data_IF_984272001613
#
_entry.id   IF_984272001613
#
_cell.length_a   1.000
_cell.length_b   1.000
_cell.length_c   1.000
_cell.angle_alpha   90.00
_cell.angle_beta   90.00
_cell.angle_gamma   90.00
#
_symmetry.space_group_name_H-M   'P 1'
#
loop_
_entity.id
_entity.type
_entity.pdbx_description
1 polymer ?
#
# COMPACT_ATOMS: atom_id res chain seq x y z
N UNK A 1 0.63 21.37 -11.99
CA UNK A 1 -0.76 20.85 -11.37
C UNK A 1 -0.82 21.05 -10.16
N UNK A 2 -2.12 21.68 -10.00
CA UNK A 2 -2.45 22.41 -8.57
C UNK A 2 -2.53 20.72 -7.71
N UNK A 3 -1.64 20.57 -6.94
CA UNK A 3 -1.94 19.47 -5.66
C UNK A 3 -2.78 20.26 -4.84
N UNK A 4 -3.65 19.50 -4.26
CA UNK A 4 -4.07 19.45 -3.12
C UNK A 4 -2.81 19.78 -2.00
N UNK A 5 -3.33 20.30 -1.14
CA UNK A 5 -2.21 20.33 0.22
C UNK A 5 -2.23 19.03 0.71
N UNK A 6 -1.18 18.46 1.86
CA UNK A 6 -1.52 17.89 2.68
C UNK A 6 -2.25 18.16 3.93
N UNK A 7 -2.82 16.91 4.34
CA UNK A 7 -3.37 16.94 5.85
C UNK A 7 -3.17 17.99 7.26
N UNK A 8 -1.85 17.92 7.07
CA UNK A 8 -1.21 18.75 8.14
C UNK A 8 -1.31 20.21 7.94
N UNK A 9 -1.59 20.44 6.15
CA UNK A 9 -1.82 21.93 6.24
C UNK A 9 -3.73 22.35 6.36
N UNK A 10 -3.96 20.97 5.47
CA UNK A 10 -5.41 21.30 5.42
C UNK A 10 -6.30 21.51 6.65
N UNK A 11 -5.75 20.57 7.72
CA UNK A 11 -6.28 20.73 8.93
C UNK A 11 -6.31 21.76 10.05
N UNK A 12 -5.27 22.86 9.82
CA UNK A 12 -4.61 23.96 10.41
C UNK A 12 -5.82 24.91 9.58
N UNK A 13 -6.22 25.18 8.11
CA UNK A 13 -6.54 26.28 7.29
C UNK A 13 -8.12 25.94 7.98
N UNK A 14 -9.06 24.49 7.89
CA UNK A 14 -10.40 24.37 8.15
C UNK A 14 -10.18 25.09 9.28
N UNK A 15 -9.52 24.92 10.44
CA UNK A 15 -10.03 25.18 12.14
C UNK A 15 -9.91 26.64 12.06
N UNK A 16 -9.21 27.59 11.05
CA UNK A 16 -8.49 28.92 10.98
C UNK A 16 -9.95 29.17 9.86
N UNK A 17 -10.84 28.31 9.37
CA UNK A 17 -12.17 29.13 8.75
C UNK A 17 -11.32 29.70 7.55
N UNK A 18 -10.05 29.83 6.79
CA UNK A 18 -9.16 30.10 5.57
C UNK A 18 -10.01 29.65 4.71
N UNK A 19 -10.72 28.65 4.57
CA UNK A 19 -10.91 27.72 3.79
C UNK A 19 -12.06 26.41 3.94
N UNK A 20 -13.32 26.02 3.49
CA UNK A 20 -14.06 25.41 4.01
C UNK A 20 -14.18 23.58 3.04
N UNK A 21 -14.66 22.77 3.86
CA UNK A 21 -14.90 21.63 3.61
C UNK A 21 -15.33 21.21 1.91
N UNK A 22 -16.29 22.01 1.95
CA UNK A 22 -16.46 22.10 0.27
C UNK A 22 -15.30 22.88 -0.69
N UNK A 23 -15.03 23.72 0.12
CA UNK A 23 -13.65 24.23 -0.86
C UNK A 23 -12.78 23.26 -1.29
N UNK A 24 -12.47 22.42 -0.29
CA UNK A 24 -11.40 21.59 -0.43
C UNK A 24 -12.14 20.42 -1.83
N UNK A 25 -13.14 19.62 -1.49
CA UNK A 25 -13.79 18.84 -2.56
C UNK A 25 -14.25 19.37 -3.99
N UNK A 26 -14.62 20.62 -4.11
CA UNK A 26 -14.57 20.81 -5.01
C UNK A 26 -12.83 21.45 -6.06
N UNK A 27 -11.88 21.43 -5.23
CA UNK A 27 -11.29 21.91 -5.59
C UNK A 27 -10.15 20.34 -6.22
N UNK A 28 -10.51 19.05 -5.52
CA UNK A 28 -10.42 17.60 -5.85
C UNK A 28 -11.04 17.16 -6.89
N UNK A 29 -12.64 17.91 -7.43
CA UNK A 29 -13.61 17.48 -8.34
C UNK A 29 -12.44 18.03 -9.47
N UNK A 30 -12.33 19.53 -9.11
CA UNK A 30 -11.40 19.77 -10.87
C UNK A 30 -10.37 19.25 -10.94
N UNK A 31 -9.25 18.53 -9.94
CA UNK A 31 -8.16 17.74 -10.19
C UNK A 31 -8.62 16.46 -10.73
N UNK A 32 -9.95 15.59 -10.34
CA UNK A 32 -10.54 14.50 -11.38
C UNK A 32 -10.47 14.71 -12.49
N UNK A 33 -11.46 16.05 -12.86
CA UNK A 33 -11.87 16.05 -13.86
C UNK A 33 -10.83 16.25 -14.82
N UNK A 34 -9.46 17.19 -14.28
CA UNK A 34 -9.03 17.49 -15.27
C UNK A 34 -7.88 16.13 -15.91
N UNK A 35 -7.47 15.36 -14.83
CA UNK A 35 -6.17 14.29 -14.77
C UNK A 35 -6.90 12.81 -14.95
N UNK A 36 -7.96 12.67 -14.92
CA UNK A 36 -8.42 11.08 -14.30
C UNK A 36 -8.43 9.96 -15.65
N UNK A 37 -9.42 10.99 -16.90
CA UNK A 37 -9.33 10.78 -18.12
C UNK A 37 -7.81 9.51 -18.34
N UNK A 38 -6.76 10.33 -18.43
CA UNK A 38 -5.43 10.21 -18.81
C UNK A 38 -5.27 8.73 -17.77
N UNK A 39 -5.42 9.38 -16.43
CA UNK A 39 -4.39 8.77 -15.63
C UNK A 39 -5.33 7.33 -14.98
N UNK A 40 -6.15 6.71 -15.25
CA UNK A 40 -7.27 5.91 -14.75
C UNK A 40 -7.05 5.79 -13.22
N UNK A 41 -7.43 6.57 -12.51
CA UNK A 41 -6.70 6.27 -10.87
C UNK A 41 -7.70 5.73 -10.00
N UNK A 42 -9.09 5.73 -10.46
CA UNK A 42 -10.20 5.32 -10.09
C UNK A 42 -10.80 4.29 -10.91
N UNK A 43 -11.49 3.54 -10.04
CA UNK A 43 -12.57 2.55 -10.36
C UNK A 43 -14.27 3.03 -10.65
N UNK A 44 -14.52 3.72 -9.24
CA UNK A 44 -15.47 4.73 -8.75
C UNK A 44 -15.17 6.05 -7.95
N UNK A 45 -16.03 6.94 -8.57
CA UNK A 45 -15.87 8.44 -7.75
C UNK A 45 -17.21 8.68 -6.96
N UNK A 46 -17.45 9.44 -6.15
CA UNK A 46 -18.32 9.74 -5.50
C UNK A 46 -18.38 11.48 -5.05
N UNK A 47 -17.98 12.04 -5.74
CA UNK A 47 -18.20 13.30 -5.98
C UNK A 47 -19.54 14.24 -5.57
N UNK A 48 -20.88 13.53 -5.83
CA UNK A 48 -22.13 14.10 -5.38
C UNK A 48 -22.22 14.06 -3.94
N UNK A 49 -22.11 12.77 -3.51
CA UNK A 49 -22.46 12.13 -2.22
C UNK A 49 -20.76 12.95 -1.53
N UNK A 50 -20.00 13.17 -1.45
CA UNK A 50 -18.69 14.03 -1.27
C UNK A 50 -19.07 15.62 -1.03
N UNK A 51 -19.39 15.98 -2.15
CA UNK A 51 -20.26 17.37 -2.31
C UNK A 51 -21.16 17.63 -1.10
N UNK A 52 -22.34 16.80 -0.97
CA UNK A 52 -22.92 17.17 -0.19
C UNK A 52 -22.95 16.87 1.59
N UNK A 53 -22.04 15.94 1.43
CA UNK A 53 -21.54 15.79 2.97
C UNK A 53 -20.62 16.80 3.40
N UNK A 54 -19.68 17.25 2.51
CA UNK A 54 -18.89 19.05 2.72
C UNK A 54 -20.16 19.62 2.90
N UNK A 55 -21.21 20.23 2.33
CA UNK A 55 -21.61 20.77 2.75
C UNK A 55 -22.63 20.75 4.22
N UNK A 56 -23.04 19.58 4.32
CA UNK A 56 -23.23 19.41 5.74
C UNK A 56 -22.98 19.84 7.06
N UNK A 57 -21.38 19.45 6.65
CA UNK A 57 -20.47 19.57 7.74
C UNK A 57 -20.13 21.31 7.50
N UNK A 58 -20.05 22.07 6.88
CA UNK A 58 -19.84 23.19 6.65
C UNK A 58 -21.54 24.01 7.10
N UNK A 59 -22.67 23.80 7.16
CA UNK A 59 -23.48 24.18 7.61
C UNK A 59 -23.96 24.08 9.26
N UNK A 60 -23.09 23.10 9.86
CA UNK A 60 -23.26 22.30 11.06
C UNK A 60 -21.91 22.83 11.55
N UNK A 61 -20.95 23.94 10.93
CA UNK A 61 -19.76 24.33 11.16
C UNK A 61 -18.76 23.20 12.12
N UNK A 62 -18.63 22.04 11.47
CA UNK A 62 -18.22 20.88 12.09
C UNK A 62 -16.59 21.13 11.46
N UNK A 63 -15.80 21.32 12.31
CA UNK A 63 -14.57 21.39 11.62
C UNK A 63 -13.45 20.29 12.24
N UNK A 64 -12.17 19.93 12.00
CA UNK A 64 -11.44 19.12 12.11
C UNK A 64 -11.13 19.24 14.01
N UNK A 65 -11.15 18.55 15.01
CA UNK A 65 -11.58 18.51 16.50
C UNK A 65 -10.62 17.22 17.01
N UNK A 66 -10.65 16.65 18.23
CA UNK A 66 -10.31 15.50 18.95
C UNK A 66 -11.19 14.60 18.25
N UNK A 67 -12.18 15.12 18.60
CA UNK A 67 -13.47 13.49 18.21
C UNK A 67 -13.15 13.13 16.71
N UNK A 68 -13.22 14.09 15.98
CA UNK A 68 -13.57 14.05 14.38
C UNK A 68 -12.14 14.86 13.94
N UNK A 69 -10.81 14.18 13.80
CA UNK A 69 -9.57 14.67 13.22
C UNK A 69 -9.62 14.85 12.12
N UNK A 70 -10.28 14.34 11.00
CA UNK A 70 -10.41 14.19 9.50
C UNK A 70 -11.37 15.26 8.86
N UNK A 71 -12.33 15.58 10.00
CA UNK A 71 -13.28 16.38 9.30
C UNK A 71 -13.61 16.95 8.33
N UNK A 72 -14.30 16.74 7.23
CA UNK A 72 -14.48 17.75 5.93
C UNK A 72 -12.93 17.33 4.84
N UNK A 73 -12.44 16.03 5.46
CA UNK A 73 -10.57 16.11 4.51
C UNK A 73 -11.25 14.39 3.85
N UNK A 74 -10.91 15.20 1.91
CA UNK A 74 -11.07 13.94 1.27
C UNK A 74 -9.86 12.54 1.14
N UNK A 75 -10.33 11.33 1.22
CA UNK A 75 -9.92 9.94 1.35
C UNK A 75 -10.14 9.24 0.39
N UNK A 76 -9.43 8.80 -0.20
CA UNK A 76 -9.51 7.71 -1.28
C UNK A 76 -9.35 6.58 -0.88
N UNK A 77 -9.90 4.98 -1.26
CA UNK A 77 -10.14 3.74 -0.64
C UNK A 77 -9.50 2.84 -2.11
N UNK A 78 -8.23 2.09 -1.58
CA UNK A 78 -8.05 0.91 -2.88
C UNK A 78 -9.50 -0.09 -2.79
N UNK A 79 -10.05 -0.31 -4.15
CA UNK A 79 -11.09 -1.36 -4.30
C UNK A 79 -11.65 -2.65 -4.15
N UNK A 80 -10.06 -2.91 -3.11
CA UNK A 80 -10.06 -4.52 -1.93
C UNK A 80 -10.28 -4.32 -1.13
N UNK A 81 -10.65 -3.16 -0.62
CA UNK A 81 -11.40 -2.50 0.83
C UNK A 81 -12.65 -2.37 1.23
N UNK A 82 -13.65 -3.01 1.62
CA UNK A 82 -14.90 -2.52 1.54
C UNK A 82 -15.46 -1.26 2.08
N UNK A 83 -16.31 -0.69 1.52
CA UNK A 83 -17.35 0.37 1.63
C UNK A 83 -18.81 0.14 1.42
N UNK A 84 -19.72 -0.30 2.42
CA UNK A 84 -20.75 -1.04 2.45
C UNK A 84 -21.80 0.45 1.40
N UNK A 85 -21.88 -0.54 0.76
CA UNK A 85 -22.97 0.27 -0.10
C UNK A 85 -22.56 0.38 -1.86
N UNK A 86 -21.26 0.43 -1.70
CA UNK A 86 -20.08 0.73 -2.78
C UNK A 86 -19.27 -0.55 -3.69
N UNK A 87 -19.09 -0.20 -4.73
CA UNK A 87 -18.02 -1.34 -5.40
C UNK A 87 -17.00 -1.97 -4.92
N UNK A 88 -16.39 -3.21 -4.93
CA UNK A 88 -15.66 -3.95 -4.07
C UNK A 88 -15.10 -4.70 -5.39
N UNK A 89 -14.25 -4.81 -6.33
CA UNK A 89 -14.14 -5.41 -7.37
C UNK A 89 -13.27 -5.73 -7.07
N UNK A 90 -12.31 -5.71 -6.74
CA UNK A 90 -10.42 -6.09 -6.67
C UNK A 90 -9.95 -5.86 -8.13
N UNK A 91 -10.78 -4.44 -8.92
CA UNK A 91 -10.22 -4.75 -10.45
C UNK A 91 -10.49 -5.79 -11.21
N UNK A 92 -11.02 -6.83 -10.83
CA UNK A 92 -11.78 -8.31 -11.67
C UNK A 92 -12.94 -8.30 -12.10
N UNK A 93 -13.06 -9.10 -13.06
CA UNK A 93 -14.19 -8.99 -13.58
C UNK A 93 -15.53 -10.36 -13.03
N UNK A 94 -14.63 -11.23 -12.26
CA UNK A 94 -15.43 -12.22 -11.23
C UNK A 94 -16.40 -11.34 -10.44
N UNK A 95 -15.39 -10.18 -9.56
CA UNK A 95 -16.62 -9.13 -8.69
C UNK A 95 -17.14 -7.92 -8.90
N UNK A 96 -17.48 -7.25 -10.70
CA UNK A 96 -17.59 -6.54 -11.30
C UNK A 96 -18.58 -5.86 -10.61
N UNK A 97 -19.86 -6.76 -10.18
CA UNK A 97 -21.00 -6.52 -10.11
C UNK A 97 -21.09 -6.67 -8.28
N UNK A 98 -20.34 -6.81 -7.87
CA UNK A 98 -20.09 -6.90 -6.74
C UNK A 98 -20.18 -5.80 -5.34
N UNK A 99 -21.18 -5.61 -4.91
CA UNK A 99 -21.79 -4.33 -3.82
C UNK A 99 -21.36 -4.90 -1.88
N UNK A 100 -20.57 -3.98 -1.55
CA UNK A 100 -20.06 -4.90 -0.07
C UNK A 100 -21.21 -4.33 0.72
N UNK A 101 -21.56 -5.33 1.34
CA UNK A 101 -22.81 -5.22 2.51
C UNK A 101 -22.55 -3.95 3.81
N UNK A 102 -20.79 -4.01 3.87
CA UNK A 102 -20.25 -3.93 5.08
C UNK A 102 -19.12 -2.49 5.36
N UNK A 103 -18.92 -1.94 5.78
CA UNK A 103 -17.76 -1.33 5.72
C UNK A 103 -16.59 -2.15 6.39
N UNK A 104 -15.21 -2.28 5.87
CA UNK A 104 -14.20 -2.60 6.23
C UNK A 104 -13.74 -1.63 8.06
N UNK A 105 -13.43 -2.23 8.55
CA UNK A 105 -12.97 -1.61 9.69
C UNK A 105 -12.14 -0.23 9.43
N UNK A 106 -11.23 -0.30 8.96
CA UNK A 106 -10.65 1.07 8.45
C UNK A 106 -11.30 2.15 8.04
N UNK A 107 -12.55 1.73 7.76
CA UNK A 107 -13.08 2.69 6.76
C UNK A 107 -14.48 2.99 7.80
N UNK A 108 -14.62 2.13 8.29
CA UNK A 108 -15.56 2.80 9.40
C UNK A 108 -15.50 3.59 10.56
N UNK A 109 -13.69 3.33 11.20
CA UNK A 109 -12.56 4.19 11.59
C UNK A 109 -12.45 5.75 10.91
N UNK A 110 -12.60 5.73 9.66
CA UNK A 110 -12.18 6.93 8.82
C UNK A 110 -13.77 7.75 8.74
N UNK A 111 -14.48 7.45 8.65
CA UNK A 111 -16.03 7.69 8.18
C UNK A 111 -15.99 8.61 10.09
N UNK A 112 -15.99 7.45 11.50
CA UNK A 112 -16.08 8.21 13.01
C UNK A 112 -15.25 9.01 12.65
N UNK A 113 -13.74 9.51 12.29
CA UNK A 113 -13.37 10.32 12.24
C UNK A 113 -13.59 11.28 11.51
N UNK A 114 -14.60 11.43 10.47
CA UNK A 114 -15.00 12.64 9.90
C UNK A 114 -14.78 12.61 8.17
N UNK A 115 -13.86 11.88 7.93
CA UNK A 115 -13.32 11.72 6.73
C UNK A 115 -14.12 11.69 5.54
N UNK A 116 -14.00 12.35 4.74
CA UNK A 116 -15.34 11.97 3.58
C UNK A 116 -14.72 11.15 2.14
N UNK A 117 -15.05 9.77 2.36
CA UNK A 117 -14.74 9.00 1.18
C UNK A 117 -14.84 9.36 -0.11
N UNK A 118 -14.42 9.36 -1.33
CA UNK A 118 -14.63 10.29 -2.41
C UNK A 118 -14.58 9.34 -3.50
N UNK A 119 -13.73 7.82 -3.42
CA UNK A 119 -13.82 6.85 -4.51
C UNK A 119 -13.19 5.64 -4.27
N UNK A 120 -12.93 4.88 -4.66
CA UNK A 120 -12.27 3.14 -4.63
C UNK A 120 -11.58 3.54 -6.31
N UNK A 121 -10.00 3.59 -5.65
CA UNK A 121 -9.05 3.81 -6.36
C UNK A 121 -8.90 1.93 -7.22
N UNK A 122 -8.46 2.19 -8.36
CA UNK A 122 -7.69 1.28 -9.22
C UNK A 122 -6.63 0.13 -8.74
N UNK A 123 -6.28 -1.05 -9.19
CA UNK A 123 -5.35 -2.06 -8.49
C UNK A 123 -4.87 -2.87 -9.39
N UNK A 124 -3.59 -3.50 -9.29
CA UNK A 124 -3.55 -4.93 -9.91
C UNK A 124 -4.61 -5.93 -9.41
N UNK A 125 -5.23 -6.86 -10.70
CA UNK A 125 -6.02 -7.59 -10.34
C UNK A 125 -5.84 -8.15 -9.10
N UNK A 126 -6.73 -8.49 -8.09
CA UNK A 126 -7.20 -9.09 -6.35
C UNK A 126 -5.48 -9.17 -5.98
N UNK A 127 -4.62 -7.15 -6.13
CA UNK A 127 -3.50 -7.02 -5.21
C UNK A 127 -1.89 -7.93 -5.48
N UNK A 128 -2.57 -8.50 -6.96
CA UNK A 128 -1.46 -9.74 -7.29
C UNK A 128 -0.70 -8.56 -8.43
N UNK A 129 0.41 -7.68 -8.56
CA UNK A 129 1.08 -7.12 -9.52
C UNK A 129 1.96 -6.40 -8.56
N UNK A 130 3.08 -5.84 -9.55
CA UNK A 130 3.89 -5.00 -9.26
C UNK A 130 3.71 -3.37 -9.72
N UNK A 131 2.40 -3.23 -11.21
CA UNK A 131 2.71 -2.12 -12.02
C UNK A 131 1.40 -1.52 -12.31
N UNK A 132 0.19 -2.13 -11.64
CA UNK A 132 -1.45 -1.93 -11.28
C UNK A 132 -1.58 -1.92 -13.46
N UNK A 133 -0.86 -2.77 -14.21
CA UNK A 133 -1.22 -3.30 -15.71
C UNK A 133 -2.58 -4.30 -15.61
N UNK A 134 -2.51 -5.10 -14.71
CA UNK A 134 -3.86 -6.44 -14.47
C UNK A 134 -5.11 -6.16 -14.40
N UNK A 135 -5.16 -4.85 -14.03
CA UNK A 135 -6.56 -4.14 -14.19
C UNK A 135 -7.92 -4.75 -14.59
N UNK A 136 -8.27 -5.48 -14.56
CA UNK A 136 -9.79 -5.22 -15.95
C UNK A 136 -10.64 -3.78 -15.99
N UNK A 137 -10.10 -2.69 -15.42
CA UNK A 137 -10.64 -1.31 -15.70
C UNK A 137 -9.27 -0.69 -16.54
N UNK A 138 -8.43 -1.42 -17.06
CA UNK A 138 -7.04 -0.53 -17.71
C UNK A 138 -5.78 0.14 -16.06
N UNK A 139 -4.97 0.29 -17.28
CA UNK A 139 -3.50 0.51 -16.78
C UNK A 139 -3.40 2.11 -15.92
N UNK A 140 -3.13 1.97 -14.80
CA UNK A 140 -2.81 3.41 -13.88
C UNK A 140 -1.73 3.77 -14.64
N UNK A 141 -1.57 5.25 -15.13
CA UNK A 141 -0.48 6.15 -15.62
C UNK A 141 0.33 6.36 -14.45
N UNK A 142 1.52 6.87 -14.35
CA UNK A 142 2.08 7.79 -13.53
C UNK A 142 1.52 8.77 -13.48
N UNK A 143 0.67 9.98 -12.67
CA UNK A 143 1.09 11.08 -13.10
C UNK A 143 1.90 12.11 -13.60
N UNK A 144 3.53 11.79 -13.68
CA UNK A 144 4.56 12.16 -13.03
C UNK A 144 5.32 12.01 -14.41
N UNK A 145 4.66 10.75 -15.30
CA UNK A 145 5.16 10.58 -16.62
C UNK A 145 4.05 9.91 -17.48
N UNK A 146 3.30 10.14 -18.09
CA UNK A 146 2.22 8.99 -18.11
C UNK A 146 2.07 7.63 -19.27
N UNK A 147 3.81 8.11 -19.30
CA UNK A 147 4.55 7.04 -20.11
C UNK A 147 5.09 5.67 -19.37
N UNK A 148 4.67 6.41 -18.04
CA UNK A 148 5.22 5.02 -17.59
C UNK A 148 3.94 4.64 -16.23
N UNK A 149 4.28 3.65 -15.83
CA UNK A 149 3.57 2.50 -14.70
C UNK A 149 3.63 3.36 -13.04
N UNK A 150 2.58 3.69 -13.01
CA UNK A 150 2.56 4.08 -11.77
C UNK A 150 2.68 3.39 -10.24
N UNK A 151 3.39 1.93 -10.67
CA UNK A 151 3.25 1.15 -9.19
C UNK A 151 2.27 0.12 -8.65
N UNK A 152 2.22 -0.43 -8.38
CA UNK A 152 1.44 -1.46 -7.78
C UNK A 152 2.01 -2.55 -6.67
N UNK A 153 1.02 -2.79 -6.08
CA UNK A 153 -0.64 -3.25 -6.49
C UNK A 153 -1.76 -1.81 -6.45
N UNK A 154 -0.90 -1.33 -5.49
CA UNK A 154 -2.00 0.14 -5.23
C UNK A 154 -1.92 1.41 -6.14
N UNK A 155 -1.38 1.45 -7.96
CA UNK A 155 -1.07 2.00 -8.14
C UNK A 155 -1.72 3.32 -8.54
N UNK A 156 -3.50 2.71 -8.31
CA UNK A 156 -4.17 3.90 -8.36
C UNK A 156 -4.38 4.75 -7.32
N UNK A 157 -4.51 4.48 -5.52
CA UNK A 157 -3.74 5.08 -4.42
C UNK A 157 -3.01 6.15 -4.30
N UNK A 158 -1.84 5.53 -5.17
CA UNK A 158 -0.37 6.61 -5.12
C UNK A 158 -0.60 7.50 -5.91
N UNK A 159 -1.28 7.47 -7.32
CA UNK A 159 -1.63 8.17 -8.78
C UNK A 159 -2.94 9.26 -7.85
N UNK A 160 -3.28 9.21 -7.17
CA UNK A 160 -4.79 9.44 -7.06
C UNK A 160 -3.63 11.22 -5.60
N UNK A 161 -3.19 10.71 -5.09
CA UNK A 161 -2.23 11.76 -4.07
C UNK A 161 -1.44 12.34 -4.85
N UNK A 162 -0.44 12.32 -6.23
CA UNK A 162 0.10 12.68 -7.04
C UNK A 162 -0.64 13.47 -7.83
N UNK A 163 -1.02 13.58 -8.14
CA UNK A 163 -2.65 14.51 -8.90
C UNK A 163 -3.46 15.18 -8.28
N UNK A 164 -3.39 15.34 -6.99
CA UNK A 164 -3.98 15.52 -5.94
C UNK A 164 -5.62 15.36 -6.18
N UNK A 165 -6.08 14.17 -6.21
CA UNK A 165 -7.68 13.65 -6.22
C UNK A 165 -8.12 13.16 -5.00
N UNK A 166 -7.35 13.42 -4.26
CA UNK A 166 -7.30 13.33 -2.64
C UNK A 166 -6.23 13.30 -1.88
N UNK A 167 -6.92 13.83 -0.41
CA UNK A 167 -5.70 14.55 0.21
C UNK A 167 -4.57 13.44 1.19
N UNK A 168 -5.07 12.17 0.94
CA UNK A 168 -4.81 10.69 1.37
C UNK A 168 -5.60 9.62 0.56
N UNK A 169 -4.60 8.14 0.87
CA UNK A 169 -5.46 7.52 0.35
C UNK A 169 -4.99 6.07 0.88
N UNK A 170 -6.37 4.52 1.56
CA UNK A 170 -5.78 3.54 2.19
C UNK A 170 -4.86 2.66 0.51
N UNK A 171 -4.04 2.37 1.01
CA UNK A 171 -3.31 1.06 0.01
C UNK A 171 -3.76 -0.14 0.55
N UNK A 172 -2.84 -1.57 0.23
CA UNK A 172 -2.59 -2.57 0.47
C UNK A 172 -1.12 -3.00 0.41
N UNK A 173 -0.57 -3.57 1.54
CA UNK A 173 0.71 -4.16 1.05
C UNK A 173 0.59 -5.44 1.67
N UNK A 174 1.46 -6.25 0.56
CA UNK A 174 1.32 -7.91 0.80
C UNK A 174 3.06 -8.36 0.95
N UNK A 175 3.25 -7.45 0.05
CA UNK A 175 4.67 -7.76 -0.40
C UNK A 175 5.60 -6.08 -0.78
N UNK A 176 4.87 -5.10 -0.96
CA UNK A 176 5.27 -4.03 -1.39
C UNK A 176 4.39 -2.61 -1.83
N UNK A 177 3.42 -3.36 -1.99
CA UNK A 177 2.04 -2.66 -2.92
C UNK A 177 1.55 -1.32 -2.55
N UNK A 178 2.14 -1.16 -1.14
CA UNK A 178 1.77 0.26 -0.97
C UNK A 178 3.01 1.23 -1.00
N UNK A 179 4.16 0.63 -0.29
CA UNK A 179 5.47 1.44 -0.18
C UNK A 179 6.18 1.17 -1.94
N UNK A 180 5.89 0.55 -2.77
CA UNK A 180 6.82 0.64 -3.97
C UNK A 180 5.91 1.67 -5.31
N UNK A 181 4.40 1.58 -5.07
CA UNK A 181 3.54 2.94 -6.07
C UNK A 181 4.02 4.00 -5.20
N UNK A 182 4.07 4.19 -3.59
CA UNK A 182 4.33 5.45 -3.15
C UNK A 182 5.48 6.00 -3.77
N UNK A 183 6.75 5.22 -3.79
CA UNK A 183 8.11 5.31 -4.29
C UNK A 183 7.99 6.01 -5.89
N UNK A 184 7.07 5.10 -6.62
CA UNK A 184 7.35 5.94 -7.87
C UNK A 184 6.48 6.74 -8.15
N UNK A 185 5.59 7.16 -7.44
CA UNK A 185 4.84 8.50 -7.41
C UNK A 185 5.13 9.77 -6.44
N UNK A 186 6.56 9.09 -5.99
CA UNK A 186 7.17 10.46 -5.04
C UNK A 186 6.29 10.97 -3.76
N UNK A 187 5.70 9.88 -2.95
CA UNK A 187 4.81 9.72 -2.19
C UNK A 187 5.62 9.37 -0.81
N UNK A 188 4.87 9.23 0.66
CA UNK A 188 5.19 8.67 1.50
C UNK A 188 4.01 7.06 1.25
N UNK A 189 4.67 6.17 1.66
CA UNK A 189 3.81 4.97 2.02
C UNK A 189 3.98 3.97 3.11
N UNK A 190 3.43 3.79 4.29
CA UNK A 190 3.68 3.05 5.38
C UNK A 190 2.95 2.18 5.52
N UNK A 191 3.87 1.08 5.81
CA UNK A 191 3.51 -0.42 5.75
C UNK A 191 3.39 -0.64 7.31
N UNK A 192 2.21 -0.42 8.00
CA UNK A 192 2.37 -1.17 9.88
C UNK A 192 2.89 -2.69 10.05
N UNK A 193 3.14 -2.84 11.71
CA UNK A 193 3.76 -3.97 11.64
C UNK A 193 2.13 -4.84 11.09
N UNK A 194 2.50 -6.18 11.09
CA UNK A 194 1.20 -6.89 10.62
C UNK A 194 0.95 -7.59 12.04
N UNK A 195 -1.04 -7.01 12.13
CA UNK A 195 -1.76 -7.11 13.25
C UNK A 195 -1.74 -5.52 13.97
N UNK A 196 -1.17 -5.05 13.59
CA UNK A 196 -1.68 -3.35 13.86
C UNK A 196 -2.76 -2.52 13.72
N UNK A 197 -2.88 -3.09 12.25
CA UNK A 197 -4.30 -2.69 11.59
C UNK A 197 -4.99 -3.54 11.00
N UNK A 198 -6.12 -3.88 11.69
CA UNK A 198 -7.42 -4.68 10.91
C UNK A 198 -7.58 -5.01 9.41
N UNK A 199 -7.81 -6.00 9.26
CA UNK A 199 -8.08 -6.67 7.90
C UNK A 199 -9.46 -7.14 7.77
N UNK A 200 -10.39 -6.63 8.13
CA UNK A 200 -11.69 -7.08 8.52
C UNK A 200 -12.43 -5.79 7.30
N UNK A 201 -12.35 -6.44 6.20
CA UNK A 201 -13.51 -5.99 5.27
C UNK A 201 -12.11 -6.07 3.80
N UNK A 202 -10.84 -6.38 3.84
CA UNK A 202 -9.91 -6.41 3.50
C UNK A 202 -10.21 -8.18 2.81
N UNK A 203 -10.17 -7.36 0.97
CA UNK A 203 -10.07 -8.94 0.03
C UNK A 203 -8.91 -9.51 0.17
N UNK A 204 -8.86 -10.66 0.23
CA UNK A 204 -7.57 -11.79 1.01
C UNK A 204 -6.80 -11.99 -0.52
N UNK A 205 -5.42 -11.32 -0.64
CA UNK A 205 -4.72 -12.04 -0.95
C UNK A 205 -3.79 -13.05 -0.60
N UNK A 206 -2.88 -12.83 -0.04
CA UNK A 206 -2.02 -13.58 1.28
C UNK A 206 -2.06 -13.40 2.97
N UNK A 207 -3.61 -14.04 3.32
CA UNK A 207 -3.77 -13.48 4.65
C UNK A 207 -2.22 -13.51 5.72
N UNK A 208 -1.49 -14.21 5.87
CA UNK A 208 -0.56 -13.88 6.62
C UNK A 208 0.44 -12.55 6.41
N UNK A 209 0.00 -12.46 5.53
CA UNK A 209 1.38 -10.90 4.94
C UNK A 209 0.36 -9.65 4.37
N UNK A 210 -0.92 -9.61 3.95
CA UNK A 210 -1.52 -8.73 3.86
C UNK A 210 -1.73 -7.93 4.87
N UNK A 211 -1.43 -6.23 4.69
CA UNK A 211 -1.76 -5.40 5.56
C UNK A 211 -2.19 -4.28 4.91
N UNK A 212 -3.23 -3.31 5.26
CA UNK A 212 -3.68 -2.14 4.89
C UNK A 212 -2.87 -0.85 5.18
N UNK A 213 -2.49 0.07 4.21
CA UNK A 213 -1.64 0.95 4.29
C UNK A 213 -1.59 2.38 3.99
N UNK A 214 -1.69 3.34 5.29
CA UNK A 214 -1.71 4.57 4.50
C UNK A 214 -0.70 4.82 3.50
N UNK A 215 -1.19 5.67 2.45
CA UNK A 215 -0.40 6.28 1.12
C UNK A 215 -0.74 7.85 1.35
N UNK A 216 0.40 9.06 1.66
CA UNK A 216 0.34 10.00 1.85
C UNK A 216 1.57 10.72 1.60
N UNK A 217 1.17 12.51 1.30
CA UNK A 217 2.28 13.35 0.86
C UNK A 217 3.44 13.55 2.07
N UNK A 218 3.28 13.54 3.00
CA UNK A 218 4.00 13.54 4.44
C UNK A 218 4.08 11.80 5.53
N UNK A 219 5.27 12.19 5.89
CA UNK A 219 5.28 11.00 7.12
C UNK A 219 4.25 11.24 8.12
N UNK A 220 4.12 12.79 8.48
CA UNK A 220 3.23 13.72 9.41
C UNK A 220 1.93 13.31 8.98
N UNK A 221 0.98 13.31 8.19
CA UNK A 221 -0.16 12.80 7.47
C UNK A 221 -0.23 10.73 7.37
N UNK A 222 0.58 10.10 7.26
CA UNK A 222 1.02 8.98 7.26
C UNK A 222 0.62 8.61 8.85
N UNK A 223 1.81 9.33 9.78
CA UNK A 223 1.23 8.90 11.17
C UNK A 223 -0.53 9.32 11.70
N UNK A 224 -0.59 10.55 11.15
CA UNK A 224 -2.11 10.52 11.66
C UNK A 224 -3.25 9.33 10.92
N UNK A 225 -3.08 9.40 9.44
CA UNK A 225 -4.01 8.34 9.68
C UNK A 225 -3.89 6.77 9.56
N UNK A 226 -2.73 6.70 10.19
CA UNK A 226 -2.25 5.71 11.13
C UNK A 226 -2.70 5.53 12.50
N UNK A 227 -2.61 6.48 13.30
CA UNK A 227 -3.36 6.40 14.32
C UNK A 227 -4.70 6.30 14.41
N UNK A 228 -5.82 6.98 13.44
CA UNK A 228 -6.94 6.64 13.14
C UNK A 228 -7.16 5.15 12.73
N UNK A 229 -6.64 4.26 11.84
CA UNK A 229 -7.06 2.96 11.61
C UNK A 229 -6.45 2.00 12.25
N UNK A 230 -5.43 2.12 12.80
CA UNK A 230 -4.37 0.95 14.20
C UNK A 230 -5.29 0.53 15.46
N UNK A 231 -5.22 -0.32 16.18
CA UNK A 231 -5.79 -0.77 17.27
C UNK A 231 -6.08 -2.42 16.76
N UNK A 232 -6.75 -2.82 17.92
CA UNK A 232 -7.56 -3.90 18.44
C UNK A 232 -8.69 -3.97 17.57
N UNK A 233 -9.22 -5.23 17.07
CA UNK A 233 -10.66 -5.36 16.18
C UNK A 233 -10.84 -6.79 16.28
N UNK A 234 -12.57 -6.97 17.30
CA UNK A 234 -12.96 -8.12 17.14
C UNK A 234 -13.20 -8.90 16.12
N UNK A 235 -13.07 -8.50 14.87
CA UNK A 235 -13.30 -9.19 13.73
C UNK A 235 -12.52 -9.55 12.93
N UNK A 236 -11.02 -9.08 13.63
CA UNK A 236 -9.90 -10.38 13.13
C UNK A 236 -9.34 -10.20 14.02
N UNK A 237 -9.12 -11.53 14.56
CA UNK A 237 -8.12 -12.23 15.44
C UNK A 237 -6.37 -12.20 15.76
N UNK A 238 -6.22 -11.44 14.31
CA UNK A 238 -5.07 -11.31 14.15
C UNK A 238 -4.44 -9.81 14.46
N UNK A 239 -5.28 -9.00 14.68
CA UNK A 239 -5.06 -7.71 15.90
C UNK A 239 -3.81 -7.83 17.16
N UNK A 240 -3.15 -7.15 17.40
CA UNK A 240 -2.49 -7.06 19.02
C UNK A 240 -3.95 -6.67 19.80
N UNK A 241 -4.10 -7.09 20.69
CA UNK A 241 -5.29 -6.67 21.83
C UNK A 241 -4.61 -5.01 22.22
N UNK A 242 -3.32 -4.47 22.55
CA UNK A 242 -3.05 -3.30 22.82
C UNK A 242 -3.14 -2.17 21.60
N UNK A 243 -3.91 -0.61 22.10
CA UNK A 243 -3.84 0.05 20.95
C UNK A 243 -2.08 0.37 20.85
N UNK A 244 -1.91 1.26 19.65
CA UNK A 244 -0.51 2.01 19.49
C UNK A 244 -0.34 2.89 20.01
N UNK A 245 1.28 2.83 20.47
CA UNK A 245 1.78 3.93 21.05
C UNK A 245 1.63 5.70 20.33
N UNK A 246 1.00 6.17 20.60
CA UNK A 246 1.09 7.85 19.89
C UNK A 246 2.08 8.85 20.13
N UNK A 247 2.80 8.40 19.13
CA UNK A 247 4.06 9.04 19.20
C UNK A 247 4.11 10.85 19.12
N UNK A 248 4.71 11.56 19.69
CA UNK A 248 4.89 12.73 19.29
C UNK A 248 5.85 13.15 18.20
N UNK A 249 5.58 13.28 17.36
CA UNK A 249 6.52 13.83 15.95
C UNK A 249 7.51 14.67 16.47
N UNK A 250 8.33 14.97 16.49
CA UNK A 250 9.54 15.51 16.44
C UNK A 250 10.44 15.98 15.21
N UNK A 251 10.82 17.10 15.05
CA UNK A 251 11.62 17.62 14.01
C UNK A 251 12.77 17.50 14.27
N UNK A 252 13.42 17.22 15.27
CA UNK A 252 14.41 16.62 15.78
C UNK A 252 14.76 15.26 15.93
N UNK A 253 16.07 15.22 14.99
CA UNK A 253 17.13 13.61 14.80
C UNK A 253 17.04 13.15 16.17
N UNK A 254 16.78 12.50 16.94
CA UNK A 254 17.32 11.39 18.09
C UNK A 254 18.59 11.12 18.10
N UNK A 255 19.35 11.78 19.09
CA UNK A 255 20.59 11.63 19.29
C UNK A 255 20.93 10.31 18.92
N UNK A 256 22.07 9.71 19.23
CA UNK A 256 22.20 8.29 19.03
C UNK A 256 21.55 7.36 17.98
N UNK A 257 20.88 7.60 17.55
CA UNK A 257 20.33 6.62 16.91
C UNK A 257 20.91 5.97 16.07
N UNK A 258 20.92 4.43 15.72
CA UNK A 258 22.03 3.94 14.87
C UNK A 258 20.77 3.21 13.95
N UNK A 259 21.47 3.75 12.77
CA UNK A 259 20.95 3.23 11.09
C UNK A 259 22.09 2.37 10.56
N UNK A 260 21.48 1.47 9.81
CA UNK A 260 22.31 0.24 9.31
C UNK A 260 21.32 0.27 7.40
N UNK A 261 22.74 -0.01 6.80
CA UNK A 261 21.92 -0.09 5.74
C UNK A 261 22.05 -1.58 5.28
N UNK A 262 21.15 -2.75 4.70
CA UNK A 262 21.27 -3.80 4.70
C UNK A 262 22.11 -3.89 2.92
N UNK A 263 23.66 -4.38 3.39
CA UNK A 263 24.92 -4.70 2.03
C UNK A 263 24.13 -4.90 1.04
N UNK A 264 23.52 -6.16 0.99
CA UNK A 264 22.95 -6.71 -0.19
C UNK A 264 22.00 -6.40 -0.89
N UNK A 265 20.73 -5.75 -0.31
CA UNK A 265 20.39 -4.42 -1.23
C UNK A 265 20.94 -3.33 -1.79
N UNK A 266 22.01 -3.47 -1.33
CA UNK A 266 23.06 -2.43 -2.67
C UNK A 266 24.01 -2.85 -3.09
N UNK A 267 24.32 -3.91 -3.25
CA UNK A 267 25.58 -4.85 -3.99
C UNK A 267 25.35 -4.67 -6.04
N UNK A 268 24.10 -5.10 -6.00
CA UNK A 268 23.46 -4.95 -7.23
C UNK A 268 23.04 -3.74 -7.65
N UNK A 269 22.68 -2.72 -7.18
CA UNK A 269 21.71 -1.35 -7.36
C UNK A 269 22.31 -1.09 -8.54
N UNK A 270 22.12 -0.20 -8.71
CA UNK A 270 22.51 0.72 -10.16
C UNK A 270 23.19 2.31 -9.32
N UNK A 271 24.35 2.91 -9.72
CA UNK A 271 25.10 3.67 -9.47
C UNK A 271 24.70 4.94 -9.13
N UNK A 272 23.40 5.31 -9.88
CA UNK A 272 22.51 6.56 -9.32
C UNK A 272 21.76 6.23 -8.24
N UNK A 273 21.33 5.13 -8.59
CA UNK A 273 20.26 4.73 -7.57
C UNK A 273 20.50 4.89 -6.11
N UNK A 274 21.50 4.22 -5.99
CA UNK A 274 22.78 3.84 -4.97
C UNK A 274 23.15 5.43 -4.59
N UNK A 275 23.20 5.96 -5.09
CA UNK A 275 24.12 7.93 -4.92
C UNK A 275 22.15 8.46 -3.69
N UNK A 276 21.21 8.19 -5.13
CA UNK A 276 19.68 9.12 -4.50
C UNK A 276 19.44 8.59 -3.24
N UNK A 277 19.99 7.39 -2.87
CA UNK A 277 19.61 6.72 -1.16
C UNK A 277 20.46 7.25 -0.65
N UNK A 278 22.03 7.02 -0.86
CA UNK A 278 22.94 7.39 0.20
C UNK A 278 23.29 8.91 0.78
N UNK A 279 23.05 9.68 0.00
CA UNK A 279 23.59 11.07 -0.46
C UNK A 279 22.64 11.65 0.63
N UNK A 280 21.18 11.63 0.50
CA UNK A 280 20.62 12.31 2.11
C UNK A 280 21.18 12.02 3.68
N UNK A 281 21.94 10.82 3.62
CA UNK A 281 21.71 10.77 4.96
C UNK A 281 23.49 11.68 4.95
N UNK A 282 24.28 11.60 3.97
CA UNK A 282 25.81 12.03 4.08
C UNK A 282 25.40 13.54 4.46
N UNK A 283 24.69 14.01 3.20
CA UNK A 283 24.37 15.29 3.78
C UNK A 283 23.71 15.93 5.03
N UNK A 284 23.25 15.02 5.85
CA UNK A 284 22.58 15.60 6.64
C UNK A 284 23.84 14.96 8.32
N UNK A 285 24.85 14.33 8.19
CA UNK A 285 25.77 13.90 8.54
C UNK A 285 25.44 12.64 9.48
N UNK A 286 24.49 11.89 8.69
CA UNK A 286 23.92 10.67 9.64
C UNK A 286 25.09 9.91 9.16
N UNK A 287 25.98 8.89 10.02
CA UNK A 287 26.22 7.61 9.67
C UNK A 287 26.20 6.48 9.44
N UNK A 288 26.14 6.11 8.44
CA UNK A 288 25.07 4.31 8.34
C UNK A 288 26.23 3.77 8.51
N UNK A 289 25.76 2.26 9.05
CA UNK A 289 26.84 1.71 9.36
C UNK A 289 26.34 0.17 8.63
N UNK A 290 27.26 -0.56 8.11
CA UNK A 290 27.05 -1.68 7.25
C UNK A 290 26.59 -2.93 7.85
N UNK A 291 25.58 -3.44 7.22
CA UNK A 291 25.30 -4.82 7.87
C UNK A 291 24.77 -5.48 6.96
N UNK A 292 25.44 -7.15 7.00
CA UNK A 292 24.51 -8.00 6.05
C UNK A 292 24.14 -8.87 6.48
N UNK A 293 23.30 -9.13 5.69
CA UNK A 293 21.42 -9.61 6.24
C UNK A 293 21.05 -10.72 4.89
N UNK A 294 22.07 -11.92 4.57
CA UNK A 294 22.37 -12.92 3.13
C UNK A 294 21.04 -12.83 2.77
N UNK A 295 20.34 -13.75 3.70
CA UNK A 295 18.52 -14.14 3.63
C UNK A 295 17.74 -12.91 2.65
N UNK A 296 18.19 -12.08 2.28
CA UNK A 296 17.28 -10.93 1.82
C UNK A 296 17.65 -11.07 0.36
N UNK A 297 18.26 -11.52 -0.36
CA UNK A 297 18.16 -12.17 -1.63
C UNK A 297 17.59 -13.27 -1.84
N UNK A 298 17.36 -14.01 -1.20
CA UNK A 298 16.00 -15.27 -1.48
C UNK A 298 14.56 -14.99 -1.00
N UNK A 299 14.33 -14.08 -0.58
CA UNK A 299 12.98 -13.63 -0.32
C UNK A 299 11.76 -13.41 -1.18
N UNK A 300 11.93 -13.24 -2.30
CA UNK A 300 11.31 -13.13 -3.17
C UNK A 300 10.70 -14.87 -3.69
N UNK A 301 11.86 -15.51 -4.12
CA UNK A 301 11.50 -16.71 -4.21
C UNK A 301 10.04 -17.25 -2.52
N UNK A 302 10.45 -17.03 -1.68
CA UNK A 302 9.90 -17.92 -0.47
C UNK A 302 8.73 -16.91 -0.45
N UNK A 303 8.76 -15.30 -0.73
CA UNK A 303 7.32 -14.64 -1.06
C UNK A 303 6.69 -15.11 -1.77
N UNK A 304 6.81 -15.52 -3.47
CA UNK A 304 6.13 -16.30 -4.29
C UNK A 304 5.31 -17.67 -3.98
N UNK A 305 6.43 -18.51 -3.13
CA UNK A 305 5.68 -19.88 -2.56
C UNK A 305 4.66 -19.77 -1.47
N UNK A 306 5.01 -18.49 -0.25
CA UNK A 306 3.70 -18.77 0.26
C UNK A 306 2.56 -18.10 -0.23
N UNK A 307 3.03 -16.58 -1.04
CA UNK A 307 1.60 -15.93 -1.51
C UNK A 307 0.30 -16.93 -2.31
N UNK A 308 1.38 -17.42 -3.40
CA UNK A 308 0.64 -18.35 -4.09
C UNK A 308 0.03 -19.57 -3.87
N UNK A 309 0.40 -20.08 -2.84
CA UNK A 309 -0.44 -20.96 -1.84
C UNK A 309 -1.45 -20.70 -1.11
N UNK A 310 -1.51 -19.11 -0.50
CA UNK A 310 -2.98 -18.59 -0.06
C UNK A 310 -3.46 -18.25 -0.56
N UNK A 311 -3.07 -17.40 -1.71
CA UNK A 311 -4.31 -16.72 -3.05
C UNK A 311 -4.67 -18.66 -3.49
N UNK A 312 -4.17 -19.36 -4.22
CA UNK A 312 -5.05 -20.59 -4.21
C UNK A 312 -6.27 -20.97 -3.55
N UNK A 313 -5.74 -20.94 -2.16
CA UNK A 313 -6.97 -21.10 -0.87
C UNK A 313 -7.66 -20.09 -0.80
N UNK A 314 -7.80 -18.47 -0.55
CA UNK A 314 -8.45 -17.52 0.02
C UNK A 314 -8.84 -17.42 -1.55
N UNK A 315 -8.90 -17.33 -3.03
CA UNK A 315 -9.91 -17.19 -3.65
C UNK A 315 -10.25 -18.70 -4.66
N UNK A 316 -10.35 -19.65 -3.97
CA UNK A 316 -11.11 -20.78 -4.03
C UNK A 316 -12.68 -20.37 -4.09
N UNK A 317 -12.97 -19.53 -3.20
CA UNK A 317 -14.60 -18.83 -2.45
C UNK A 317 -15.03 -18.22 -4.02
N UNK A 318 -14.62 -17.44 -5.01
CA UNK A 318 -14.65 -17.11 -6.49
C UNK A 318 -15.15 -18.15 -7.18
N UNK A 319 -16.60 -18.78 -6.87
CA UNK A 319 -17.02 -19.96 -8.29
C UNK A 319 -17.81 -19.75 -8.70
N UNK A 320 -18.64 -18.65 -8.39
CA UNK A 320 -19.65 -18.18 -9.46
C UNK A 320 -21.08 -18.79 -8.53
N UNK A 321 -21.31 -19.19 -7.83
CA UNK A 321 -22.26 -19.77 -6.92
C UNK A 321 -23.18 -18.66 -5.81
N UNK A 322 -22.33 -18.36 -4.80
CA UNK A 322 -22.82 -17.52 -3.85
C UNK A 322 -23.21 -15.63 -4.20
N UNK A 323 -22.15 -15.40 -5.22
CA UNK A 323 -21.81 -13.80 -5.34
C UNK A 323 -20.36 -13.95 -6.73
N UNK A 324 -20.79 -12.37 -6.76
CA UNK A 324 -19.90 -12.24 -8.73
C UNK A 324 -20.37 -12.69 -9.95
N UNK A 325 -19.73 -12.50 -10.72
CA UNK A 325 -19.69 -13.30 -11.90
C UNK A 325 -20.72 -14.54 -12.16
N UNK A 326 -21.47 -14.88 -12.66
CA UNK A 326 -21.86 -16.97 -13.02
C UNK A 326 -21.98 -16.62 -14.85
N UNK A 327 -21.00 -17.58 -14.92
CA UNK A 327 -21.47 -18.23 -16.42
C UNK A 327 -21.86 -19.53 -16.51
N UNK A 328 -23.45 -19.51 -15.91
CA UNK A 328 -24.16 -20.85 -15.99
C UNK A 328 -24.06 -21.96 -16.96
N UNK A 329 -24.07 -22.79 -16.34
CA UNK A 329 -23.54 -24.45 -17.91
C UNK A 329 -24.35 -25.01 -17.21
N UNK A 330 -24.83 -26.25 -17.68
CA UNK A 330 -25.44 -27.55 -17.64
C UNK A 330 -24.96 -28.02 -16.03
N UNK A 331 -23.62 -28.34 -16.21
CA UNK A 331 -23.22 -29.25 -14.92
C UNK A 331 -22.69 -27.86 -13.96
N UNK A 332 -22.18 -28.21 -12.84
CA UNK A 332 -21.60 -27.65 -11.81
C UNK A 332 -20.57 -27.39 -11.88
N UNK A 333 -19.49 -28.21 -12.46
CA UNK A 333 -18.34 -27.84 -12.71
C UNK A 333 -17.85 -27.46 -13.90
N UNK A 334 -19.00 -27.52 -15.02
CA UNK A 334 -18.50 -26.61 -15.86
C UNK A 334 -18.94 -25.20 -15.88
N UNK A 335 -19.85 -24.84 -14.93
CA UNK A 335 -20.07 -23.47 -14.11
C UNK A 335 -19.01 -23.01 -13.14
N UNK A 336 -18.52 -23.74 -12.72
CA UNK A 336 -17.06 -23.43 -11.99
C UNK A 336 -15.85 -23.42 -13.58
N UNK A 337 -15.73 -24.08 -14.11
CA UNK A 337 -14.53 -23.58 -15.40
C UNK A 337 -14.98 -22.54 -15.97
N UNK A 338 -16.03 -22.45 -15.90
CA UNK A 338 -16.35 -21.40 -17.06
C UNK A 338 -16.62 -19.96 -16.27
N UNK A 339 -16.81 -20.18 -15.20
CA UNK A 339 -16.90 -18.67 -14.55
C UNK A 339 -15.62 -17.94 -13.94
N UNK A 340 -14.47 -19.24 -13.74
CA UNK A 340 -13.50 -19.20 -13.54
C UNK A 340 -12.70 -18.37 -14.33
N UNK A 341 -12.75 -19.45 -15.14
CA UNK A 341 -11.84 -19.11 -16.64
C UNK A 341 -11.88 -17.61 -17.49
N UNK A 342 -13.19 -17.04 -17.23
CA UNK A 342 -13.66 -15.74 -17.80
C UNK A 342 -13.48 -14.92 -17.09
N UNK A 343 -13.78 -14.97 -14.88
CA UNK A 343 -13.81 -14.03 -14.74
C UNK A 343 -12.99 -13.87 -13.82
N UNK A 344 -11.56 -14.79 -13.70
CA UNK A 344 -10.30 -14.44 -13.53
C UNK A 344 -8.61 -14.12 -14.81
N UNK A 345 -8.27 -13.47 -14.20
CA UNK A 345 -7.31 -12.83 -15.31
C UNK A 345 -6.16 -13.24 -15.74
N UNK A 346 -5.22 -13.33 -16.54
CA UNK A 346 -4.12 -14.41 -16.57
C UNK A 346 -2.86 -14.38 -15.48
N UNK A 347 -3.33 -13.56 -14.77
CA UNK A 347 -1.60 -13.72 -13.47
C UNK A 347 -2.46 -14.15 -12.24
N UNK A 348 -3.62 -14.38 -12.28
CA UNK A 348 -4.50 -14.59 -11.02
C UNK A 348 -4.76 -15.65 -11.52
N UNK A 349 -4.63 -16.41 -12.50
CA UNK A 349 -5.28 -17.73 -12.59
C UNK A 349 -3.56 -18.48 -12.76
N UNK A 350 -2.72 -17.75 -12.86
CA UNK A 350 -1.25 -18.64 -13.15
C UNK A 350 -0.79 -18.66 -11.66
N UNK A 351 -0.68 -17.65 -10.59
CA UNK A 351 -0.75 -17.85 -9.19
C UNK A 351 -1.59 -18.98 -8.51
N UNK A 352 -3.11 -19.18 -8.96
CA UNK A 352 -3.36 -19.81 -8.30
C UNK A 352 -2.98 -21.29 -8.82
N UNK A 353 -3.02 -21.39 -9.92
CA UNK A 353 -2.11 -22.82 -10.30
C UNK A 353 -0.86 -23.13 -9.63
N UNK A 354 0.09 -22.38 -9.24
CA UNK A 354 0.97 -22.57 -8.86
C UNK A 354 1.09 -22.85 -7.99
N UNK A 355 -0.01 -22.21 -7.26
CA UNK A 355 -0.09 -22.64 -5.31
C UNK A 355 -0.93 -23.45 -5.24
N UNK A 356 -1.49 -24.14 -5.83
CA UNK A 356 -2.68 -25.51 -6.02
C UNK A 356 -1.13 -26.38 -6.27
N UNK A 357 -0.34 -26.79 -7.11
CA UNK A 357 0.63 -27.27 -7.19
C UNK A 357 1.72 -27.19 -6.33
N UNK A 358 2.26 -26.01 -5.86
CA UNK A 358 2.94 -25.98 -4.45
C UNK A 358 2.24 -26.59 -2.95
N UNK A 359 0.77 -26.53 -3.00
CA UNK A 359 -0.15 -27.55 -2.03
C UNK A 359 -0.11 -28.74 -2.03
N UNK A 360 0.36 -29.37 -2.88
CA UNK A 360 -0.26 -30.85 -3.64
C UNK A 360 0.80 -31.99 -2.85
N UNK A 361 0.42 -33.33 -3.04
CA UNK A 361 0.54 -34.36 -2.21
C UNK A 361 2.32 -34.36 -2.96
N UNK A 362 3.16 -34.72 -2.45
CA UNK A 362 4.64 -34.69 -2.34
C UNK A 362 5.25 -33.52 -2.60
N UNK A 363 4.94 -32.43 -3.04
CA UNK A 363 5.83 -31.09 -3.05
C UNK A 363 5.21 -30.03 -1.89
N UNK A 364 4.08 -30.36 -1.03
CA UNK A 364 4.34 -29.39 0.18
C UNK A 364 5.23 -29.14 1.37
N UNK A 365 6.15 -30.02 1.27
CA UNK A 365 7.32 -30.52 1.93
C UNK A 365 8.36 -29.37 1.38
N UNK A 366 8.42 -30.07 0.05
CA UNK A 366 9.40 -29.46 -0.63
C UNK A 366 9.43 -27.80 -0.71
N UNK A 367 8.12 -27.11 -0.54
CA UNK A 367 7.82 -26.03 -1.51
C UNK A 367 7.66 -25.12 -0.14
N UNK A 368 6.26 -25.51 0.39
CA UNK A 368 5.80 -24.03 1.11
C UNK A 368 6.44 -24.70 2.57
N UNK A 369 6.45 -25.81 3.32
CA UNK A 369 7.10 -26.12 4.45
C UNK A 369 8.92 -25.62 4.42
N UNK A 370 9.16 -25.80 3.27
CA UNK A 370 10.61 -24.98 2.82
C UNK A 370 10.82 -23.59 3.20
N UNK A 371 9.45 -22.91 2.49
CA UNK A 371 9.42 -21.37 2.48
C UNK A 371 8.96 -20.84 4.10
N UNK A 372 8.43 -21.96 5.07
CA UNK A 372 7.92 -21.24 6.13
C UNK A 372 9.24 -21.53 7.31
N UNK A 373 10.05 -22.44 6.90
CA UNK A 373 11.56 -22.34 7.81
C UNK A 373 12.38 -21.39 7.34
N UNK A 374 12.14 -20.88 6.20
CA UNK A 374 13.17 -19.64 5.50
C UNK A 374 12.32 -18.38 5.80
N UNK A 375 11.30 -18.32 6.26
CA UNK A 375 10.31 -16.56 6.81
C UNK A 375 10.84 -16.91 8.23
N UNK A 376 11.03 -18.24 8.80
CA UNK A 376 11.46 -18.05 10.18
C UNK A 376 13.05 -17.79 10.41
N UNK A 377 13.97 -17.94 10.27
CA UNK A 377 15.12 -17.94 9.32
C UNK A 377 15.24 -16.53 9.37
N UNK A 378 14.66 -16.01 8.35
CA UNK A 378 15.07 -14.23 8.20
C UNK A 378 14.69 -13.26 8.90
N UNK A 379 13.37 -14.15 9.77
CA UNK A 379 12.77 -13.38 11.03
C UNK A 379 13.87 -12.65 12.30
N UNK A 380 14.38 -14.01 12.18
CA UNK A 380 15.61 -14.53 12.95
C UNK A 380 16.35 -13.72 13.20
N UNK A 381 17.22 -13.50 11.30
CA UNK A 381 18.55 -12.66 10.75
C UNK A 381 17.79 -10.72 11.03
N UNK A 382 16.78 -10.54 11.24
CA UNK A 382 16.51 -9.00 11.61
C UNK A 382 16.49 -9.00 13.34
N UNK A 383 16.01 -9.79 13.48
CA UNK A 383 16.04 -9.41 14.90
C UNK A 383 17.31 -9.43 15.67
N UNK A 384 18.09 -10.08 15.21
CA UNK A 384 19.70 -10.33 15.35
C UNK A 384 20.28 -9.18 14.68
N UNK A 385 19.74 -8.38 13.75
CA UNK A 385 20.07 -7.12 13.30
C UNK A 385 20.02 -6.09 13.96
N UNK A 386 18.38 -5.90 14.60
CA UNK A 386 18.01 -5.03 15.07
C UNK A 386 18.43 -5.03 16.90
N UNK A 387 18.41 -6.35 16.83
CA UNK A 387 19.93 -5.92 18.36
C UNK A 387 21.31 -5.07 18.14
N UNK A 388 21.50 -4.47 17.28
CA UNK A 388 22.68 -3.93 17.07
C UNK A 388 22.24 -2.10 16.74
N UNK A 389 21.31 -2.12 15.84
CA UNK A 389 21.02 -0.61 15.38
C UNK A 389 19.23 -0.62 15.51
N UNK A 390 19.17 0.50 15.49
CA UNK A 390 17.09 0.86 15.85
C UNK A 390 16.86 0.55 14.07
N UNK A 391 17.12 1.17 13.34
CA UNK A 391 16.81 1.14 11.63
C UNK A 391 17.77 0.55 10.69
N UNK A 392 17.10 0.24 9.76
CA UNK A 392 17.43 -0.54 8.42
C UNK A 392 17.02 0.23 7.71
N UNK A 393 18.14 0.18 6.67
CA UNK A 393 17.70 1.34 5.23
C UNK A 393 17.92 0.19 4.40
N UNK A 394 17.05 0.24 3.23
CA UNK A 394 17.06 -0.77 1.99
C UNK A 394 16.48 0.48 1.07
N UNK A 395 16.82 0.02 -0.45
CA UNK A 395 15.66 0.74 -1.46
C UNK A 395 14.52 0.54 -1.54
N UNK A 396 13.37 1.05 -1.58
CA UNK A 396 12.20 1.00 -1.76
C UNK A 396 11.99 -0.55 -3.30
N UNK A 397 12.83 0.19 -4.43
CA UNK A 397 12.34 -0.32 -5.90
C UNK A 397 13.75 -0.35 -6.26
N UNK A 398 13.98 -1.49 -7.37
CA UNK A 398 15.46 -1.29 -7.82
C UNK A 398 15.83 -0.30 -9.04
N UNK A 399 14.71 0.36 -9.20
CA UNK A 399 14.66 1.44 -10.67
C UNK A 399 14.01 2.57 -10.10
N UNK A 400 13.41 3.77 -10.99
CA UNK A 400 12.47 4.46 -10.97
C UNK A 400 11.42 4.02 -11.82
N UNK A 401 9.73 4.33 -11.93
CA UNK A 401 9.07 3.96 -12.59
C UNK A 401 9.45 3.71 -14.07
N UNK A 402 9.20 2.33 -14.50
CA UNK A 402 9.84 1.59 -15.72
C UNK A 402 7.97 2.31 -16.91
N UNK A 403 8.51 2.14 -18.11
CA UNK A 403 7.49 2.31 -18.99
C UNK A 403 6.52 1.44 -19.03
N UNK A 404 4.96 1.73 -19.11
CA UNK A 404 4.15 0.71 -19.10
C UNK A 404 4.40 -0.51 -20.62
N UNK A 405 4.46 -1.51 -20.21
CA UNK A 405 4.45 -2.78 -21.23
C UNK A 405 5.65 -3.30 -21.06
N UNK A 406 6.74 -2.93 -20.62
CA UNK A 406 8.31 -3.01 -20.54
C UNK A 406 8.31 -4.46 -19.87
N UNK A 407 7.41 -4.53 -18.95
CA UNK A 407 7.69 -5.97 -18.02
C UNK A 407 6.72 -6.81 -18.51
N UNK A 408 5.86 -6.90 -19.08
CA UNK A 408 4.60 -7.87 -19.63
C UNK A 408 5.04 -8.95 -19.94
N UNK A 409 5.91 -9.23 -20.89
CA UNK A 409 6.00 -11.00 -20.80
C UNK A 409 7.17 -11.22 -20.68
N UNK A 410 7.74 -10.84 -19.00
CA UNK A 410 8.97 -11.35 -18.47
C UNK A 410 8.22 -11.73 -16.99
N UNK A 411 7.23 -12.55 -16.41
CA UNK A 411 6.62 -12.19 -15.23
C UNK A 411 7.99 -12.54 -14.08
N UNK A 412 9.13 -12.98 -14.10
CA UNK A 412 10.50 -12.95 -13.32
C UNK A 412 10.64 -11.38 -13.09
N UNK A 413 11.09 -10.39 -14.34
CA UNK A 413 11.29 -9.18 -14.30
C UNK A 413 9.94 -8.21 -13.42
N UNK A 414 9.37 -8.71 -13.73
CA UNK A 414 8.08 -8.02 -12.44
C UNK A 414 7.61 -8.71 -11.20
N UNK A 415 8.14 -9.85 -10.64
CA UNK A 415 8.04 -10.18 -9.65
C UNK A 415 9.39 -9.10 -8.72
N UNK A 416 10.52 -9.64 -8.97
CA UNK A 416 11.79 -8.60 -9.16
C UNK A 416 11.66 -7.37 -8.49
N UNK A 417 10.75 -6.17 -9.30
CA UNK A 417 10.10 -5.10 -8.82
C UNK A 417 10.30 -4.76 -7.45
N UNK A 418 9.66 -6.06 -6.45
CA UNK A 418 9.28 -5.66 -4.95
C UNK A 418 10.65 -6.51 -4.42
N UNK A 419 11.93 -6.78 -4.89
CA UNK A 419 12.61 -7.42 -4.07
C UNK A 419 13.03 -6.68 -2.88
N UNK A 420 13.19 -5.51 -2.96
CA UNK A 420 13.72 -5.09 -1.38
C UNK A 420 12.48 -4.78 -0.21
N UNK A 421 11.12 -5.06 -0.92
CA UNK A 421 10.07 -4.75 -0.17
C UNK A 421 9.44 -6.18 0.56
N UNK A 422 10.27 -7.46 0.32
CA UNK A 422 9.60 -8.76 0.24
C UNK A 422 9.63 -9.31 1.86
N UNK A 423 11.04 -8.86 2.10
CA UNK A 423 11.84 -9.57 2.87
C UNK A 423 11.09 -8.96 4.49
N UNK A 424 11.19 -7.66 4.12
CA UNK A 424 10.59 -6.62 6.10
C UNK A 424 8.79 -7.08 6.26
N UNK A 425 8.08 -7.29 5.10
CA UNK A 425 6.93 -8.18 4.68
C UNK A 425 6.56 -9.35 5.19
N UNK A 426 7.69 -10.77 5.17
CA UNK A 426 8.20 -11.86 5.54
C UNK A 426 8.25 -12.05 6.73
N UNK A 427 9.05 -10.94 7.25
CA UNK A 427 9.23 -10.39 8.48
C UNK A 427 8.31 -10.57 9.56
N UNK A 428 7.43 -9.43 9.24
CA UNK A 428 6.46 -9.02 9.76
C UNK A 428 6.87 -7.66 10.30
N UNK A 429 7.27 -6.53 9.90
CA UNK A 429 7.59 -5.64 10.55
C UNK A 429 7.69 -4.33 9.77
N UNK A 430 7.48 -3.47 10.08
CA UNK A 430 7.04 -1.92 9.63
C UNK A 430 8.08 -1.30 8.83
N UNK A 431 7.67 -0.66 7.63
CA UNK A 431 8.13 0.06 7.08
C UNK A 431 7.44 1.17 6.17
N UNK A 432 8.74 1.92 6.06
CA UNK A 432 8.37 3.54 5.58
C UNK A 432 8.64 3.21 4.39
N UNK A 433 8.33 4.14 3.15
CA UNK A 433 9.29 4.46 2.13
C UNK A 433 9.07 6.08 2.40
N UNK A 434 10.27 6.73 2.02
CA UNK A 434 9.68 8.07 1.63
C UNK A 434 10.66 8.96 0.83
N UNK A 435 10.21 10.00 -0.20
CA UNK A 435 10.96 10.46 -1.42
C UNK A 435 12.23 10.55 -1.06
N UNK A 436 13.06 10.24 -1.93
CA UNK A 436 14.49 10.92 -1.32
C UNK A 436 14.59 12.63 -2.27
N UNK A 437 15.43 13.27 -1.63
CA UNK A 437 15.53 14.68 -2.51
C UNK A 437 15.98 14.45 -3.90
N UNK A 438 16.73 13.48 -4.28
CA UNK A 438 17.18 13.58 -5.11
C UNK A 438 16.62 12.54 -6.29
N UNK A 439 16.07 12.93 -7.58
CA UNK A 439 15.54 12.30 -8.58
C UNK A 439 17.22 11.64 -9.92
N UNK A 440 15.85 10.63 -10.51
CA UNK A 440 16.62 10.38 -11.20
C UNK A 440 16.01 10.12 -12.85
N UNK A 441 16.36 11.26 -14.05
CA UNK A 441 15.46 11.32 -14.96
C UNK A 441 14.19 12.21 -14.33
N UNK A 442 14.53 13.20 -13.66
CA UNK A 442 13.06 13.81 -12.73
C UNK A 442 11.98 12.68 -12.33
N UNK A 443 12.72 11.92 -12.26
CA UNK A 443 11.58 10.81 -11.29
C UNK A 443 12.11 10.24 -10.09
N UNK A 444 10.98 10.60 -9.02
CA UNK A 444 11.56 10.16 -7.66
C UNK A 444 12.49 8.51 -7.37
N UNK A 445 12.89 8.85 -6.38
CA UNK A 445 13.43 7.45 -5.76
C UNK A 445 12.67 7.42 -4.44
N UNK A 446 12.28 6.28 -4.14
CA UNK A 446 12.01 5.87 -2.64
C UNK A 446 13.00 5.03 -1.86
N UNK A 447 13.21 5.69 -0.58
CA UNK A 447 13.75 5.30 0.75
C UNK A 447 13.43 4.57 1.35
N UNK A 448 13.88 3.63 1.78
CA UNK A 448 12.75 2.54 2.53
C UNK A 448 14.10 2.61 3.74
N UNK A 449 12.56 2.42 5.24
CA UNK A 449 13.16 2.42 6.18
C UNK A 449 12.57 1.12 7.07
N UNK A 450 12.98 0.35 7.99
CA UNK A 450 12.31 -0.70 8.38
C UNK A 450 12.74 -0.83 10.02
N UNK A 451 11.71 -0.40 10.97
CA UNK A 451 12.04 -0.83 12.25
C UNK A 451 11.99 -2.53 13.06
N UNK A 452 11.94 -2.76 14.12
CA UNK A 452 11.77 -3.84 15.13
C UNK A 452 10.35 -3.85 14.86
N UNK A 453 9.72 -5.25 14.65
CA UNK A 453 8.15 -5.65 14.97
C UNK A 453 7.85 -4.63 16.22
N UNK A 454 6.23 -4.07 16.15
CA UNK A 454 5.33 -3.44 16.94
C UNK A 454 6.37 -2.06 17.19
N UNK A 455 7.66 -1.69 16.93
CA UNK A 455 7.97 -0.08 16.85
C UNK A 455 7.67 0.71 15.91
N UNK A 456 6.22 0.71 15.46
CA UNK A 456 5.73 1.52 14.68
C UNK A 456 5.79 2.87 14.66
N UNK A 457 5.59 3.20 15.62
CA UNK A 457 5.21 4.99 16.56
C UNK A 457 7.15 5.46 16.34
N UNK A 458 7.87 4.78 16.71
CA UNK A 458 9.33 4.94 16.87
C UNK A 458 9.71 4.85 15.13
N UNK A 459 9.51 3.97 14.32
CA UNK A 459 9.44 4.29 12.74
C UNK A 459 9.13 5.63 12.23
N UNK A 460 7.45 5.84 12.23
CA UNK A 460 7.28 7.43 12.05
C UNK A 460 7.71 8.31 12.60
N UNK A 461 8.03 8.29 13.86
CA UNK A 461 9.03 9.51 14.96
C UNK A 461 10.19 10.16 13.60
N UNK A 462 11.02 8.97 13.81
CA UNK A 462 12.43 8.80 12.95
C UNK A 462 11.84 9.31 11.80
N UNK A 463 11.13 9.08 10.63
CA UNK A 463 10.77 9.13 9.65
C UNK A 463 10.75 10.22 8.95
N UNK A 464 9.99 10.81 10.22
CA UNK A 464 9.11 12.20 10.37
C UNK A 464 10.47 13.55 10.15
N UNK A 465 10.94 13.28 11.67
CA UNK A 465 12.36 13.80 11.83
C UNK A 465 13.01 14.06 10.26
N UNK A 466 13.53 12.96 10.07
CA UNK A 466 14.63 12.43 8.43
C UNK A 466 14.19 13.15 7.26
N UNK A 467 12.79 13.34 7.11
CA UNK A 467 11.75 14.05 5.98
C UNK A 467 12.32 15.24 6.13
N UNK A 468 11.56 15.89 7.40
CA UNK A 468 12.32 17.55 7.72
C UNK A 468 13.51 17.95 7.50
N UNK A 469 14.70 16.77 7.42
CA UNK A 469 15.47 17.12 7.00
C UNK A 469 16.46 17.01 5.77
N UNK A 470 15.70 16.72 5.01
CA UNK A 470 16.02 16.16 3.98
C UNK A 470 15.64 17.17 2.54
#
# INVERSE_FOLDING_TARGET
>A
MSSIAPLSELIPALKRKECTAYDIIEQVRRNINDNETDINAFINVFLEQAQTQALELDNKNIRPNPKKPLAGLPIAIKDNICVKGESCTCASKILADFISPYDATVVKRLKNAGAIIIGKTNLDEFAMGSSNETSTFGVVRNPLDKTKVAGGSSGGSAAVIAYGGAAAALGSDTGGSARQPAAFCGLVGFRPSYGRVSRYGLVAFASSLDQICPITQTVEDAALIYSIIAGPDENDSTTYPQTPDIMELTEKLPQGTRIAYIKECFDDLDSEMKQAIMRPFQDTGIDLIELSLPLVKQSVAAYLILTFAEASSNLARYDGIRYGLRVAKKGLMETYFATRGQGLGKEVKRRILIGTFGLSEGYIDAYYNTALKYRAALSKQYADAFAKVDFLLSPTAPSTAFKIGEKKDNPLSMYLSDIYTTSNALAALPSISIPSPYKIENLPVGIQLTAPRRQDAKLLGFAHALERHF
#
